data_IF_089038449623
#
_entry.id   IF_089038449623
#
_cell.length_a   1.000
_cell.length_b   1.000
_cell.length_c   1.000
_cell.angle_alpha   90.00
_cell.angle_beta   90.00
_cell.angle_gamma   90.00
#
_symmetry.space_group_name_H-M   'P 1'
#
loop_
_entity.id
_entity.type
_entity.pdbx_description
1 polymer ?
#
# COMPACT_ATOMS: atom_id res chain seq x y z
N UNK A 1 16.07 4.07 -4.93
CA UNK A 1 15.53 2.94 -5.77
C UNK A 1 14.99 4.18 -6.94
N UNK A 2 15.23 5.47 -6.81
CA UNK A 2 14.99 6.19 -8.49
C UNK A 2 16.43 6.70 -8.43
N UNK A 3 17.54 6.72 -7.77
CA UNK A 3 18.88 7.12 -8.53
C UNK A 3 19.50 5.36 -9.27
N UNK A 4 18.79 4.45 -8.85
CA UNK A 4 19.10 3.32 -9.47
C UNK A 4 17.90 2.60 -10.27
N UNK A 5 17.06 3.67 -11.10
CA UNK A 5 16.05 3.35 -11.76
C UNK A 5 15.53 1.77 -11.32
N UNK A 6 15.07 1.59 -10.31
CA UNK A 6 14.27 0.61 -9.63
C UNK A 6 12.91 0.76 -9.60
N UNK A 7 12.48 1.98 -9.65
CA UNK A 7 11.57 2.37 -9.30
C UNK A 7 10.14 2.41 -10.56
N UNK A 8 9.09 2.18 -10.13
CA UNK A 8 7.90 2.48 -11.53
C UNK A 8 6.89 2.68 -11.19
N UNK A 9 6.13 2.88 -11.77
CA UNK A 9 4.71 4.29 -11.74
C UNK A 9 4.28 3.38 -10.99
N UNK A 10 3.48 4.04 -9.83
CA UNK A 10 3.18 5.45 -9.84
C UNK A 10 4.80 6.17 -9.06
N UNK A 11 5.32 6.92 -9.55
CA UNK A 11 6.69 7.72 -8.78
C UNK A 11 6.18 9.26 -8.71
N UNK A 12 6.81 9.62 -7.78
CA UNK A 12 8.43 8.90 -7.26
C UNK A 12 7.35 8.14 -5.93
N UNK A 13 9.06 7.95 -5.68
CA UNK A 13 8.75 6.69 -4.69
C UNK A 13 8.29 7.57 -3.11
N UNK A 14 8.24 8.69 -2.95
CA UNK A 14 7.95 9.51 -1.95
C UNK A 14 6.78 9.50 -1.36
N UNK A 15 6.01 9.44 0.05
CA UNK A 15 4.76 9.26 0.48
C UNK A 15 4.27 8.64 -0.24
N UNK A 16 4.39 7.05 -0.19
CA UNK A 16 3.84 6.23 -0.84
C UNK A 16 4.57 4.87 -0.29
N UNK A 17 4.15 3.27 -0.39
CA UNK A 17 4.82 2.68 -0.61
C UNK A 17 5.49 2.68 -2.13
N UNK A 18 6.56 2.06 -2.36
CA UNK A 18 7.42 2.43 -3.55
C UNK A 18 6.74 1.24 -4.42
N UNK A 19 6.47 1.43 -5.84
CA UNK A 19 6.09 0.52 -6.72
C UNK A 19 7.90 0.57 -7.46
N UNK A 20 7.67 -0.93 -7.29
CA UNK A 20 9.72 -1.44 -8.22
C UNK A 20 8.80 -2.08 -9.80
N UNK A 21 10.21 -2.12 -10.59
CA UNK A 21 10.56 -3.17 -11.44
C UNK A 21 10.48 -4.43 -11.14
N UNK A 22 10.01 -5.47 -11.06
CA UNK A 22 9.91 -6.92 -10.33
C UNK A 22 8.93 -6.82 -9.27
N UNK A 23 8.14 -5.81 -9.07
CA UNK A 23 7.05 -6.35 -8.18
C UNK A 23 5.99 -7.49 -8.34
N UNK A 24 5.79 -7.62 -9.51
CA UNK A 24 4.70 -8.62 -9.69
C UNK A 24 5.63 -10.18 -9.64
N UNK A 25 6.92 -9.81 -9.99
CA UNK A 25 7.60 -11.43 -9.91
C UNK A 25 7.90 -11.86 -8.56
N UNK A 26 7.86 -10.64 -7.53
CA UNK A 26 8.12 -10.56 -6.45
C UNK A 26 7.20 -11.08 -5.66
N UNK A 27 5.36 -10.81 -5.86
CA UNK A 27 4.22 -11.32 -5.99
C UNK A 27 3.43 -12.68 -6.39
N UNK A 28 4.82 -13.20 -7.29
CA UNK A 28 4.46 -14.69 -7.19
C UNK A 28 5.48 -15.80 -6.41
N UNK A 29 6.02 -15.59 -5.73
CA UNK A 29 6.45 -15.99 -4.82
C UNK A 29 5.47 -16.66 -3.79
N UNK A 30 4.29 -15.61 -3.51
CA UNK A 30 3.71 -16.00 -2.68
C UNK A 30 2.54 -17.29 -2.54
N UNK A 31 2.73 -17.44 -3.98
CA UNK A 31 2.57 -19.50 -4.12
C UNK A 31 3.47 -20.61 -3.85
N UNK A 32 4.53 -19.92 -2.96
CA UNK A 32 5.50 -21.13 -2.49
C UNK A 32 5.07 -21.21 -1.32
N UNK A 33 4.48 -20.02 -0.74
CA UNK A 33 4.37 -20.32 0.83
C UNK A 33 3.19 -21.15 1.20
N UNK A 34 3.62 -22.08 2.27
CA UNK A 34 2.47 -22.89 2.68
C UNK A 34 1.04 -22.32 3.32
N UNK A 35 1.01 -21.40 4.29
CA UNK A 35 0.69 -20.34 4.90
C UNK A 35 -0.99 -19.89 3.37
N UNK A 36 -0.03 -19.37 2.45
CA UNK A 36 -1.00 -18.39 1.08
C UNK A 36 -1.89 -20.01 0.95
N UNK A 37 -1.71 -21.28 0.61
CA UNK A 37 -1.76 -22.61 -0.02
C UNK A 37 -3.30 -22.60 0.74
N UNK A 38 -3.26 -22.73 2.33
CA UNK A 38 -4.16 -22.59 3.04
C UNK A 38 -5.32 -21.90 3.65
N UNK A 39 -4.82 -20.45 3.21
CA UNK A 39 -5.53 -19.69 3.55
C UNK A 39 -6.83 -19.72 2.21
N UNK A 40 -8.20 -19.15 2.92
CA UNK A 40 -9.46 -18.56 2.08
C UNK A 40 -9.53 -17.16 2.25
N UNK A 41 -9.17 -16.74 3.49
CA UNK A 41 -9.59 -15.09 3.25
C UNK A 41 -8.53 -14.05 3.23
N UNK A 42 -8.01 -13.72 2.53
CA UNK A 42 -6.49 -12.85 2.59
C UNK A 42 -6.84 -11.13 2.04
N UNK A 43 -6.33 -10.55 3.42
CA UNK A 43 -6.35 -9.38 3.47
C UNK A 43 -5.12 -8.81 2.77
N UNK A 44 -4.87 -7.80 1.02
CA UNK A 44 -3.90 -7.04 0.89
C UNK A 44 -4.34 -5.65 0.72
N UNK A 45 -3.36 -4.92 1.42
CA UNK A 45 -3.44 -3.67 0.84
C UNK A 45 -3.51 -3.43 -0.06
N UNK A 46 -3.77 -1.84 -0.35
CA UNK A 46 -4.32 -1.00 -1.96
C UNK A 46 -3.00 -0.71 -2.58
N UNK A 47 -2.03 -0.45 -2.12
CA UNK A 47 -0.78 0.04 -2.79
C UNK A 47 -0.18 -0.71 -3.83
N UNK A 48 0.23 -0.19 -5.04
CA UNK A 48 0.42 -0.56 -6.04
C UNK A 48 1.37 -1.79 -6.45
N UNK A 49 2.70 -2.07 -5.50
CA UNK A 49 3.58 -2.72 -5.42
C UNK A 49 2.55 -4.32 -5.28
N UNK A 50 1.76 -4.13 -4.29
CA UNK A 50 0.85 -5.27 -4.31
C UNK A 50 -0.45 -6.12 -5.15
N UNK A 51 -0.60 -5.35 -6.16
CA UNK A 51 -1.65 -5.43 -7.20
C UNK A 51 -1.47 -6.86 -7.72
N UNK A 52 0.14 -7.60 -7.67
CA UNK A 52 0.16 -9.25 -8.20
C UNK A 52 -0.36 -9.78 -7.34
N UNK A 53 -0.25 -9.79 -5.69
CA UNK A 53 -0.80 -10.36 -4.87
C UNK A 53 -2.21 -10.65 -5.06
N UNK A 54 -2.89 -9.29 -5.18
CA UNK A 54 -4.26 -9.44 -5.20
C UNK A 54 -4.76 -10.02 -6.31
N UNK A 55 -3.95 -9.82 -7.66
CA UNK A 55 -4.55 -10.47 -9.20
C UNK A 55 -4.46 -12.78 -8.64
N UNK A 56 -3.24 -12.44 -7.94
CA UNK A 56 -2.96 -14.40 -7.55
C UNK A 56 -3.86 -14.40 -6.36
N UNK A 57 -4.69 -14.14 -5.49
CA UNK A 57 -5.74 -14.14 -4.31
C UNK A 57 -6.77 -14.42 -5.38
N UNK A 58 -7.27 -13.95 -6.14
CA UNK A 58 -8.48 -13.90 -7.34
C UNK A 58 -8.31 -15.11 -8.07
N UNK A 59 -6.92 -15.13 -8.78
CA UNK A 59 -7.01 -16.04 -9.71
C UNK A 59 -6.92 -17.78 -8.61
N UNK A 60 -6.85 -17.86 -7.42
CA UNK A 60 -6.82 -18.88 -6.60
C UNK A 60 -8.35 -18.91 -5.95
N UNK A 61 -9.36 -18.44 -6.41
CA UNK A 61 -10.53 -18.09 -6.44
C UNK A 61 -10.46 -18.04 -4.39
N UNK A 62 -9.85 -17.35 -3.65
CA UNK A 62 -9.81 -16.60 -2.23
C UNK A 62 -10.40 -15.31 -2.42
N UNK A 63 -10.85 -15.61 -1.45
CA UNK A 63 -11.75 -14.13 -0.91
C UNK A 63 -10.62 -12.90 -0.27
N UNK A 64 -11.07 -12.10 -1.16
CA UNK A 64 -10.01 -10.63 -1.22
C UNK A 64 -10.81 -10.06 -0.54
N UNK A 65 -9.85 -9.92 0.78
CA UNK A 65 -10.30 -8.32 1.14
C UNK A 65 -9.19 -6.69 0.90
N UNK A 66 -9.54 -5.72 0.66
CA UNK A 66 -8.89 -4.41 0.79
C UNK A 66 -9.44 -3.76 1.84
N UNK A 67 -8.58 -2.70 2.18
CA UNK A 67 -8.42 -2.01 3.33
C UNK A 67 -9.68 -0.94 2.56
N UNK A 68 -10.48 -0.15 2.83
CA UNK A 68 -10.81 1.15 2.53
C UNK A 68 -9.83 2.54 2.55
N UNK A 69 -9.67 3.36 1.52
CA UNK A 69 -8.79 4.63 1.68
C UNK A 69 -8.84 5.37 3.40
N UNK A 70 -7.47 5.30 3.94
CA UNK A 70 -7.45 6.20 5.38
C UNK A 70 -9.40 5.75 6.09
N UNK A 71 -9.84 4.85 6.22
CA UNK A 71 -10.68 3.97 7.11
C UNK A 71 -12.08 4.92 7.23
N UNK A 72 -12.29 5.98 6.02
CA UNK A 72 -12.88 6.83 6.47
C UNK A 72 -14.78 6.49 5.96
N UNK A 73 -15.24 5.30 5.37
CA UNK A 73 -16.74 4.85 4.81
C UNK A 73 -16.96 3.25 4.74
N UNK A 74 -15.68 2.75 5.81
CA UNK A 74 -15.86 0.93 5.93
C UNK A 74 -14.18 0.45 6.10
N UNK A 75 -14.63 -0.40 7.28
CA UNK A 75 -13.20 -1.47 7.21
C UNK A 75 -12.79 -2.29 6.01
N UNK A 76 -12.92 -2.99 4.74
CA UNK A 76 -13.05 -3.46 3.98
C UNK A 76 -14.14 -3.12 2.77
N UNK A 77 -13.31 -3.66 1.58
CA UNK A 77 -14.10 -3.80 0.77
C UNK A 77 -13.82 -5.27 0.48
N UNK A 78 -14.67 -6.53 0.28
CA UNK A 78 -14.51 -7.56 -0.63
C UNK A 78 -15.02 -7.34 -1.74
N UNK A 79 -13.72 -7.88 -2.45
CA UNK A 79 -13.78 -8.12 -3.99
C UNK A 79 -14.95 -8.96 -4.39
N UNK A 80 -16.11 -8.15 -5.47
CA UNK A 80 -16.79 -9.63 -6.42
C UNK A 80 -16.47 -9.48 -7.73
N UNK A 81 -15.46 -10.21 -8.45
CA UNK A 81 -15.70 -10.40 -10.09
C UNK A 81 -16.80 -11.19 -10.25
N UNK A 82 -17.38 -10.65 -11.40
CA UNK A 82 -18.42 -10.97 -12.45
C UNK A 82 -18.31 -11.93 -12.45
N UNK A 83 -19.49 -12.75 -12.37
CA UNK A 83 -19.80 -14.08 -12.62
C UNK A 83 -18.99 -14.54 -14.16
N UNK A 84 -18.82 -15.86 -14.03
CA UNK A 84 -17.10 -15.92 -15.12
C UNK A 84 -16.56 -15.45 -15.59
N UNK A 85 -15.60 -14.72 -15.05
CA UNK A 85 -14.85 -13.35 -14.58
C UNK A 85 -13.08 -13.72 -15.44
N UNK A 86 -12.92 -13.45 -16.67
CA UNK A 86 -11.51 -13.82 -17.24
C UNK A 86 -10.67 -13.27 -16.37
N UNK A 87 -9.36 -13.47 -16.58
CA UNK A 87 -7.97 -13.38 -16.28
C UNK A 87 -8.20 -12.25 -16.43
N UNK A 88 -8.20 -11.44 -17.00
CA UNK A 88 -8.18 -10.04 -17.57
C UNK A 88 -9.33 -9.10 -16.72
N UNK A 89 -10.36 -10.13 -16.58
CA UNK A 89 -11.53 -9.44 -15.78
C UNK A 89 -11.14 -9.14 -14.24
N UNK A 90 -10.05 -10.36 -13.70
CA UNK A 90 -9.58 -10.61 -12.57
C UNK A 90 -8.39 -9.42 -12.35
N UNK A 91 -7.44 -9.08 -13.18
CA UNK A 91 -6.46 -8.22 -13.71
C UNK A 91 -7.21 -6.97 -13.36
N UNK A 92 -8.54 -6.48 -13.73
CA UNK A 92 -8.81 -4.86 -13.68
C UNK A 92 -9.53 -4.87 -12.42
N UNK A 93 -9.96 -6.11 -11.70
CA UNK A 93 -10.51 -6.27 -10.25
C UNK A 93 -9.24 -5.63 -9.16
N UNK A 94 -8.67 -6.51 -9.63
CA UNK A 94 -7.33 -6.34 -9.04
C UNK A 94 -6.51 -5.00 -8.32
N UNK A 95 -6.67 -4.08 -9.64
CA UNK A 95 -6.17 -2.66 -9.53
C UNK A 95 -7.23 -1.54 -8.44
N UNK A 96 -6.68 -0.25 -8.21
CA UNK A 96 -7.06 0.29 -7.26
C UNK A 96 -8.36 0.58 -7.83
N UNK A 97 -8.61 0.79 -9.29
CA UNK A 97 -10.47 1.88 -9.94
C UNK A 97 -10.90 0.16 -9.45
N UNK A 98 -10.39 -1.04 -10.10
CA UNK A 98 -11.08 -2.70 -9.76
C UNK A 98 -11.59 -3.00 -8.29
N UNK A 99 -11.19 -1.98 -7.12
CA UNK A 99 -11.47 -1.84 -5.79
C UNK A 99 -12.60 -1.38 -5.91
N UNK A 100 -13.18 -0.20 -6.45
CA UNK A 100 -13.98 0.66 -6.38
C UNK A 100 -15.34 0.04 -6.69
N UNK A 101 -15.09 -0.35 -8.49
CA UNK A 101 -16.17 -0.63 -9.09
C UNK A 101 -16.40 -2.57 -9.38
N UNK A 102 -16.22 -3.32 -8.43
CA UNK A 102 -16.02 -4.58 -8.10
C UNK A 102 -15.92 -4.89 -6.68
N UNK A 103 -16.41 -4.17 -6.00
CA UNK A 103 -16.86 -4.19 -4.58
C UNK A 103 -17.58 -4.40 -3.62
N UNK A 104 -18.01 -4.96 -2.60
CA UNK A 104 -18.79 -4.87 -1.60
C UNK A 104 -18.13 -4.42 -0.18
N UNK A 105 -18.69 -2.63 0.36
CA UNK A 105 -18.02 -2.59 1.50
C UNK A 105 -18.73 -3.57 2.69
N UNK A 106 -17.24 -4.26 3.10
CA UNK A 106 -18.06 -4.68 4.67
C UNK A 106 -17.67 -3.65 5.90
N UNK A 107 -18.05 -3.74 7.35
CA UNK A 107 -18.34 -2.72 8.04
C UNK A 107 -18.01 -3.74 9.08
N UNK A 108 -17.78 -2.82 10.26
CA UNK A 108 -17.43 -3.58 12.16
C UNK A 108 -18.20 -4.81 12.12
N UNK A 109 -19.20 -4.88 11.90
CA UNK A 109 -20.31 -6.06 12.25
C UNK A 109 -19.98 -7.35 11.37
N UNK A 110 -19.72 -7.33 10.86
CA UNK A 110 -19.27 -8.65 9.79
C UNK A 110 -18.20 -9.34 10.56
N UNK A 111 -18.52 -11.00 10.90
CA UNK A 111 -17.73 -11.54 11.04
C UNK A 111 -16.72 -11.85 9.98
N UNK A 112 -15.97 -11.08 9.99
CA UNK A 112 -14.40 -11.66 8.55
C UNK A 112 -13.66 -12.58 9.57
N UNK A 113 -12.92 -13.32 9.05
CA UNK A 113 -11.49 -13.92 9.84
C UNK A 113 -10.63 -13.80 8.84
N UNK A 114 -9.55 -13.18 8.87
CA UNK A 114 -8.62 -12.97 7.68
C UNK A 114 -7.40 -14.10 8.29
N UNK A 115 -7.19 -14.74 7.65
CA UNK A 115 -6.25 -16.13 7.56
C UNK A 115 -4.39 -15.52 7.50
N UNK A 116 -4.56 -14.71 6.26
CA UNK A 116 -3.10 -14.04 5.95
C UNK A 116 -3.43 -12.90 5.40
N UNK A 117 -2.32 -11.68 5.83
CA UNK A 117 -1.80 -10.47 5.32
C UNK A 117 -0.95 -10.24 4.61
N UNK A 118 -0.99 -9.15 3.36
CA UNK A 118 0.16 -8.68 2.68
C UNK A 118 -0.13 -7.38 3.03
N UNK A 119 0.91 -6.69 3.24
CA UNK A 119 0.93 -5.27 3.45
C UNK A 119 2.26 -4.84 3.25
N UNK A 120 1.96 -3.65 2.67
CA UNK A 120 2.99 -2.67 1.98
C UNK A 120 4.21 -2.22 2.59
N UNK A 121 5.27 -2.06 2.23
CA UNK A 121 6.59 -1.36 2.97
C UNK A 121 7.20 -0.75 2.54
N UNK A 122 7.74 0.14 3.16
CA UNK A 122 8.82 1.55 2.53
C UNK A 122 10.23 0.82 2.88
N UNK A 123 10.82 -0.05 3.96
CA UNK A 123 11.75 -0.67 4.06
C UNK A 123 11.70 -1.71 5.09
N UNK A 124 12.19 -2.85 5.09
CA UNK A 124 11.80 -4.12 5.87
C UNK A 124 13.32 -4.66 6.92
N UNK A 125 13.77 -4.93 7.64
CA UNK A 125 14.66 -5.84 8.45
C UNK A 125 14.26 -7.44 8.18
N UNK A 126 15.40 -8.37 7.86
CA UNK A 126 15.20 -9.95 8.29
C UNK A 126 14.68 -10.36 8.95
N UNK A 127 15.18 -9.22 10.18
CA UNK A 127 14.37 -9.63 11.50
C UNK A 127 12.69 -9.44 11.82
N UNK A 128 12.09 -9.45 10.74
CA UNK A 128 10.72 -8.60 10.50
C UNK A 128 10.02 -7.60 10.96
N UNK A 129 10.97 -6.58 11.27
CA UNK A 129 10.79 -5.47 11.18
C UNK A 129 10.30 -4.48 9.91
N UNK A 130 9.57 -3.42 9.81
CA UNK A 130 9.23 -3.11 9.01
C UNK A 130 9.28 -1.18 9.24
N UNK A 131 9.17 -0.63 8.01
CA UNK A 131 8.99 1.20 8.19
C UNK A 131 7.52 1.20 6.95
N UNK A 132 6.48 1.71 7.25
CA UNK A 132 5.26 2.12 6.41
C UNK A 132 5.82 3.43 6.07
N UNK A 133 5.15 3.57 5.25
CA UNK A 133 4.78 5.46 4.62
C UNK A 133 5.05 6.89 5.96
N UNK A 134 4.87 6.13 6.87
CA UNK A 134 4.89 7.23 8.14
C UNK A 134 3.39 7.74 8.70
N UNK A 135 2.20 7.48 7.82
CA UNK A 135 1.08 7.79 8.76
C UNK A 135 -0.01 6.87 9.10
N UNK A 136 1.10 5.70 9.98
CA UNK A 136 0.35 5.03 10.98
C UNK A 136 -1.00 4.13 10.33
N UNK A 137 -1.20 3.83 9.23
CA UNK A 137 -2.73 3.35 8.98
C UNK A 137 -3.08 1.73 8.60
N UNK A 138 -1.56 1.31 8.59
CA UNK A 138 -1.65 0.10 8.03
C UNK A 138 -1.51 -0.78 9.81
N UNK A 139 -0.64 -0.25 10.51
CA UNK A 139 -0.51 -0.48 12.05
C UNK A 139 -1.93 -0.49 12.27
N UNK A 140 -2.45 0.32 12.88
CA UNK A 140 -4.04 0.76 13.01
C UNK A 140 -4.97 -0.14 12.71
N UNK A 141 -4.62 -0.15 11.26
CA UNK A 141 -5.90 -1.43 10.68
C UNK A 141 -5.74 -2.74 11.34
N UNK A 142 -4.63 -3.13 11.32
CA UNK A 142 -4.13 -4.74 12.29
C UNK A 142 -4.73 -4.57 13.52
N UNK A 143 -4.35 -3.47 14.25
CA UNK A 143 -4.71 -3.28 15.56
C UNK A 143 -6.69 -3.57 15.88
N UNK A 144 -7.34 -2.70 15.08
CA UNK A 144 -8.51 -2.92 14.65
C UNK A 144 -9.45 -4.16 14.28
N UNK A 145 -8.16 -4.70 13.31
CA UNK A 145 -8.92 -5.94 13.48
C UNK A 145 -8.68 -7.59 14.58
N UNK A 146 -7.94 -6.62 15.02
CA UNK A 146 -7.32 -7.78 16.32
C UNK A 146 -8.69 -7.17 17.22
N UNK A 147 -9.08 -5.96 17.87
CA UNK A 147 -9.92 -5.87 18.24
C UNK A 147 -11.24 -5.89 17.74
N UNK A 148 -11.58 -6.63 16.55
CA UNK A 148 -13.17 -7.04 16.39
C UNK A 148 -12.41 -8.82 16.48
N UNK A 149 -11.83 -9.59 16.73
CA UNK A 149 -11.59 -10.61 16.49
C UNK A 149 -11.39 -11.05 15.00
N UNK A 150 -11.02 -10.66 14.12
CA UNK A 150 -10.84 -10.50 12.85
C UNK A 150 -9.65 -11.35 12.65
N UNK A 151 -8.73 -11.03 13.11
CA UNK A 151 -7.03 -11.72 13.09
C UNK A 151 -6.42 -12.03 14.59
N UNK A 152 -6.11 -12.67 15.00
CA UNK A 152 -5.43 -13.23 15.82
C UNK A 152 -3.43 -12.92 15.64
N UNK A 153 -2.62 -13.22 16.54
CA UNK A 153 -1.18 -12.87 16.81
C UNK A 153 -0.38 -13.94 16.03
N UNK A 154 -1.13 -15.18 15.63
CA UNK A 154 -0.94 -16.22 14.89
C UNK A 154 -0.83 -16.24 13.33
N UNK A 155 -2.01 -15.11 13.50
CA UNK A 155 -2.45 -14.40 11.89
C UNK A 155 -1.07 -13.75 10.89
N UNK A 156 -0.46 -14.90 10.13
CA UNK A 156 0.51 -14.66 8.97
C UNK A 156 0.61 -13.10 8.36
N UNK A 157 1.94 -12.52 8.06
CA UNK A 157 1.69 -11.39 7.57
C UNK A 157 3.01 -11.36 6.78
N UNK A 158 2.79 -11.02 5.37
CA UNK A 158 3.60 -11.11 4.09
C UNK A 158 3.85 -9.48 4.09
N UNK A 159 5.32 -9.43 3.99
CA UNK A 159 5.30 -7.95 2.86
C UNK A 159 5.93 -8.43 1.68
N UNK A 160 6.03 -7.42 0.44
CA UNK A 160 6.52 -7.61 -0.68
C UNK A 160 7.36 -6.05 -1.27
N UNK A 161 8.38 -6.00 -1.38
CA UNK A 161 9.48 -5.05 -1.49
C UNK A 161 10.09 -5.52 -2.42
N UNK A 162 11.13 -4.52 -3.09
CA UNK A 162 12.51 -5.01 -3.55
C UNK A 162 13.76 -5.17 -2.82
N UNK A 163 14.50 -6.08 -3.47
CA UNK A 163 16.00 -6.52 -2.45
C UNK A 163 16.36 -5.63 -2.07
N UNK A 164 16.70 -4.08 -2.41
CA UNK A 164 17.26 -3.05 -1.93
C UNK A 164 16.31 -2.69 -1.07
N UNK A 165 15.17 -2.69 -0.40
CA UNK A 165 14.34 -1.96 0.29
C UNK A 165 14.50 -3.53 1.61
N UNK A 166 15.44 -4.30 1.57
CA UNK A 166 15.91 -5.08 2.80
C UNK A 166 16.98 -4.81 3.18
N UNK A 167 16.78 -4.47 4.02
CA UNK A 167 18.11 -3.12 4.91
C UNK A 167 17.70 -3.43 6.54
N UNK A 168 18.89 -3.42 7.19
CA UNK A 168 19.02 -3.39 8.96
C UNK A 168 19.18 -1.92 9.19
N UNK A 169 18.53 -2.05 10.14
CA UNK A 169 18.15 -0.88 11.01
C UNK A 169 17.22 -0.42 12.23
N UNK A 170 18.39 0.12 13.12
CA UNK A 170 18.21 -0.05 14.63
C UNK A 170 16.93 -0.48 15.19
N UNK A 171 16.44 -1.46 15.99
CA UNK A 171 14.82 -1.31 16.80
C UNK A 171 14.62 -0.10 17.45
N UNK A 172 15.68 0.47 17.99
CA UNK A 172 14.90 2.04 18.51
C UNK A 172 14.41 2.86 17.51
N UNK A 173 14.04 2.18 16.34
CA UNK A 173 12.45 2.78 14.96
C UNK A 173 11.52 2.50 15.45
N UNK A 174 11.27 1.07 15.71
CA UNK A 174 9.66 0.70 16.21
C UNK A 174 9.28 0.83 17.64
N UNK A 175 8.25 1.21 18.20
CA UNK A 175 7.01 1.40 18.71
C UNK A 175 6.42 -0.07 18.64
N UNK A 176 5.82 0.29 19.94
CA UNK A 176 4.90 -1.10 20.53
C UNK A 176 3.62 -1.63 19.45
N UNK A 177 3.10 -0.34 18.67
CA UNK A 177 2.14 -0.62 18.30
C UNK A 177 2.64 -0.99 16.47
N UNK A 178 3.89 -1.02 16.24
CA UNK A 178 4.27 -1.62 14.90
C UNK A 178 3.78 -3.25 14.72
N UNK A 179 3.43 -3.19 13.34
CA UNK A 179 3.36 -4.31 13.01
C UNK A 179 4.10 -4.85 12.49
N UNK A 180 4.73 -5.98 12.72
CA UNK A 180 5.72 -6.86 12.29
C UNK A 180 5.31 -7.85 11.64
N UNK A 181 6.31 -7.85 10.78
CA UNK A 181 6.21 -9.59 9.39
C UNK A 181 7.11 -10.79 9.46
N UNK A 182 6.01 -11.57 9.04
CA UNK A 182 6.75 -13.27 9.36
C UNK A 182 7.17 -13.42 7.79
N UNK A 183 6.94 -12.92 6.66
CA UNK A 183 7.92 -13.41 5.47
C UNK A 183 7.76 -11.91 4.60
N UNK A 184 9.30 -11.70 4.15
CA UNK A 184 9.48 -10.95 3.25
C UNK A 184 9.66 -11.45 1.76
N UNK A 185 8.84 -10.98 0.84
CA UNK A 185 9.30 -11.76 -0.62
C UNK A 185 9.83 -10.18 -1.46
N UNK A 186 10.75 -11.00 -1.95
CA UNK A 186 11.50 -9.95 -2.79
C UNK A 186 11.56 -10.98 -4.52
N UNK A 187 12.46 -9.89 -5.21
CA UNK A 187 12.03 -10.75 -6.48
C UNK A 187 12.96 -11.18 -6.86
N UNK A 188 14.15 -12.01 -5.63
CA UNK A 188 15.22 -12.88 -5.61
C UNK A 188 14.84 -13.90 -4.90
N UNK A 189 14.29 -13.84 -3.63
CA UNK A 189 14.61 -14.71 -2.82
C UNK A 189 13.14 -14.20 -1.53
N UNK A 190 12.75 -15.53 -0.87
CA UNK A 190 11.91 -15.55 -0.10
C UNK A 190 12.89 -15.59 1.17
N UNK A 191 12.48 -14.87 1.93
CA UNK A 191 12.81 -14.62 3.96
C UNK A 191 11.48 -14.86 4.48
N UNK A 192 12.15 -15.91 5.65
CA UNK A 192 11.00 -16.55 6.75
C UNK A 192 12.17 -15.88 8.15
N UNK A 193 11.05 -14.84 8.62
CA UNK A 193 11.95 -13.85 9.75
C UNK A 193 12.29 -14.48 11.14
N UNK A 194 11.74 -15.51 11.49
CA UNK A 194 11.21 -15.60 12.82
C UNK A 194 11.05 -14.33 13.88
N UNK A 195 10.56 -13.40 13.77
CA UNK A 195 10.75 -12.13 14.30
C UNK A 195 9.83 -12.30 15.61
N UNK A 196 10.60 -12.51 16.83
CA UNK A 196 10.42 -12.20 18.16
C UNK A 196 9.28 -11.52 18.96
N UNK A 197 9.57 -10.32 18.05
CA UNK A 197 8.61 -9.01 18.43
C UNK A 197 7.47 -9.21 18.62
N UNK A 198 6.43 -9.15 19.33
CA UNK A 198 4.64 -9.11 19.51
C UNK A 198 3.85 -8.64 18.24
N UNK A 199 3.01 -9.13 17.71
CA UNK A 199 2.33 -7.90 17.03
C UNK A 199 1.79 -7.73 17.72
N UNK A 200 1.21 -6.26 17.78
CA UNK A 200 -0.12 -5.50 18.52
C UNK A 200 -1.13 -5.95 18.96
N UNK A 201 -1.41 -5.92 20.04
CA UNK A 201 -2.37 -6.89 20.72
C UNK A 201 -3.72 -6.54 20.75
N UNK A 202 -4.15 -4.70 19.90
CA UNK A 202 -4.88 -4.53 19.60
C UNK A 202 -5.27 -2.85 19.51
N UNK A 203 -6.01 -2.41 19.76
CA UNK A 203 -5.96 -0.45 19.26
C UNK A 203 -5.47 0.07 20.74
N UNK A 204 -4.18 0.65 20.77
CA UNK A 204 -3.28 1.78 21.44
C UNK A 204 -3.61 3.03 21.85
N UNK A 205 -5.19 2.78 22.58
CA UNK A 205 -5.78 4.18 22.94
C UNK A 205 -5.04 5.63 23.15
N UNK A 206 -3.87 5.15 24.31
CA UNK A 206 -2.89 6.20 24.64
C UNK A 206 -2.08 6.95 23.54
N UNK A 207 -2.22 6.30 22.03
CA UNK A 207 -1.31 6.84 21.06
C UNK A 207 -2.83 7.49 19.93
N UNK A 208 -3.55 7.41 20.09
CA UNK A 208 -5.11 7.63 19.01
C UNK A 208 -5.59 9.65 19.77
N UNK A 209 -5.45 10.37 18.47
CA UNK A 209 -5.60 11.73 19.34
C UNK A 209 -7.54 12.08 18.61
N UNK A 210 -7.81 13.12 19.11
CA UNK A 210 -8.82 13.92 18.60
C UNK A 210 -8.63 13.80 17.39
N UNK A 211 -7.56 14.26 16.87
CA UNK A 211 -8.16 14.52 15.11
C UNK A 211 -8.06 13.15 14.34
N UNK A 212 -7.50 12.05 14.81
CA UNK A 212 -7.54 10.81 14.27
C UNK A 212 -8.93 10.26 14.08
N UNK A 213 -9.07 10.34 16.01
CA UNK A 213 -11.06 10.02 15.99
C UNK A 213 -12.33 11.01 14.92
N UNK A 214 -11.60 12.02 14.34
CA UNK A 214 -12.72 12.88 13.53
C UNK A 214 -12.48 12.25 12.11
N UNK A 215 -10.73 12.31 11.53
CA UNK A 215 -10.88 11.72 10.70
C UNK A 215 -11.40 10.23 10.19
N UNK A 216 -11.10 9.62 11.21
CA UNK A 216 -11.50 7.94 11.37
C UNK A 216 -13.00 7.26 12.41
N UNK A 217 -13.89 8.00 11.28
CA UNK A 217 -15.06 7.93 12.74
C UNK A 217 -15.78 6.22 12.74
N UNK A 218 -14.71 5.46 12.88
CA UNK A 218 -14.59 4.25 12.56
C UNK A 218 -14.25 3.54 14.01
N UNK A 219 -13.73 4.61 14.26
CA UNK A 219 -12.04 4.72 16.04
C UNK A 219 -13.64 4.91 17.01
N UNK A 220 -14.38 5.45 16.61
CA UNK A 220 -15.90 6.09 17.75
C UNK A 220 -16.46 4.84 18.38
N UNK A 221 -16.77 4.22 17.12
CA UNK A 221 -17.81 2.68 17.35
C UNK A 221 -16.53 2.06 18.09
N UNK A 222 -15.72 1.69 17.99
CA UNK A 222 -14.52 0.77 18.42
C UNK A 222 -14.29 1.02 19.74
N UNK A 223 -13.95 2.43 20.11
CA UNK A 223 -13.84 2.95 21.72
C UNK A 223 -15.18 2.94 22.43
N UNK A 224 -16.54 2.95 21.90
CA UNK A 224 -17.21 2.70 22.62
C UNK A 224 -17.96 1.37 22.65
N UNK A 225 -17.17 0.27 21.72
CA UNK A 225 -17.28 -0.95 22.31
C UNK A 225 -16.41 -1.53 23.21
N UNK A 226 -15.13 -1.20 23.15
CA UNK A 226 -14.24 -1.60 24.02
C UNK A 226 -14.62 -0.55 25.47
N UNK A 227 -15.09 -0.02 25.67
CA UNK A 227 -15.15 1.05 26.59
C UNK A 227 -16.26 0.03 27.60
N UNK A 228 -17.77 -0.26 26.67
CA UNK A 228 -18.18 -1.36 27.11
C UNK A 228 -18.26 -2.18 27.81
N UNK A 229 -16.70 -2.92 27.04
CA UNK A 229 -15.95 -4.40 27.56
C UNK A 229 -15.09 -4.18 28.27
N UNK A 230 -15.32 -2.34 29.48
CA UNK A 230 -14.10 -2.28 30.41
C UNK A 230 -12.72 -2.15 29.91
N UNK A 231 -12.27 -1.77 28.82
CA UNK A 231 -11.12 -1.73 28.18
C UNK A 231 -10.39 -0.24 28.78
N UNK A 232 -9.52 0.15 28.51
CA UNK A 232 -9.06 1.75 29.12
C UNK A 232 -8.94 2.09 27.65
N UNK A 233 -9.40 3.40 27.63
CA UNK A 233 -9.83 3.79 26.05
C UNK A 233 -9.45 5.64 26.24
N UNK A 234 -8.57 5.47 27.18
CA UNK A 234 -7.91 6.95 27.17
C UNK A 234 -6.98 7.37 25.92
N UNK A 235 -7.48 8.97 25.40
CA UNK A 235 -6.57 8.92 24.22
C UNK A 235 -5.32 9.71 24.61
N UNK A 236 -4.38 9.48 23.64
CA UNK A 236 -3.19 10.47 23.47
C UNK A 236 -3.47 11.96 24.15
N UNK A 237 -2.70 12.24 24.99
CA UNK A 237 -2.65 13.73 25.71
C UNK A 237 -2.49 15.19 24.42
N UNK A 238 -3.23 16.05 24.29
CA UNK A 238 -2.66 17.05 23.30
C UNK A 238 -1.10 17.49 23.06
N UNK A 239 -0.79 17.40 22.22
CA UNK A 239 0.72 17.41 21.95
C UNK A 239 2.25 16.07 21.56
N UNK A 240 1.22 14.87 22.10
CA UNK A 240 2.07 13.81 22.29
C UNK A 240 2.39 13.21 20.45
N UNK A 241 1.53 13.60 19.59
CA UNK A 241 1.47 13.20 18.31
C UNK A 241 1.77 14.15 17.28
N UNK A 242 2.98 14.31 16.73
CA UNK A 242 3.48 15.18 15.58
C UNK A 242 3.19 14.45 14.09
N UNK A 243 2.72 14.42 13.66
CA UNK A 243 2.41 14.36 11.85
C UNK A 243 3.86 15.53 11.34
N UNK A 244 4.70 14.49 11.04
CA UNK A 244 5.69 15.47 9.98
C UNK A 244 4.31 16.06 9.11
N UNK A 245 4.66 17.80 9.40
CA UNK A 245 3.90 18.42 8.15
C UNK A 245 4.22 17.99 6.92
N UNK A 246 3.13 17.91 5.62
CA UNK A 246 3.29 17.86 4.81
C UNK A 246 4.11 18.61 3.82
N UNK A 247 4.96 17.69 3.47
CA UNK A 247 6.37 18.89 2.93
C UNK A 247 6.29 19.22 2.13
N UNK A 248 5.88 21.09 2.43
CA UNK A 248 5.84 21.59 1.09
C UNK A 248 7.11 22.09 0.10
N UNK A 249 7.72 21.03 -0.59
CA UNK A 249 8.52 21.33 -1.34
C UNK A 249 7.77 21.70 -2.65
N UNK A 250 7.73 22.88 -2.63
CA UNK A 250 7.29 23.48 -3.86
C UNK A 250 7.94 22.82 -5.06
N UNK A 251 7.26 22.64 -6.03
CA UNK A 251 7.33 22.87 -7.10
C UNK A 251 8.68 23.61 -7.60
N UNK A 252 9.59 23.25 -8.21
CA UNK A 252 10.46 23.96 -8.79
C UNK A 252 9.54 24.73 -9.86
N UNK A 253 9.50 25.67 -9.67
CA UNK A 253 8.96 26.56 -10.91
C UNK A 253 9.89 26.23 -12.10
N UNK A 254 9.90 26.50 -13.11
CA UNK A 254 10.65 26.31 -14.63
C UNK A 254 11.22 27.73 -14.30
N UNK A 255 12.26 28.27 -14.14
CA UNK A 255 12.91 29.44 -14.75
C UNK A 255 13.09 29.34 -15.75
N UNK A 256 12.92 30.49 -16.86
CA UNK A 256 12.89 30.11 -18.38
C UNK A 256 14.34 30.57 -18.20
N UNK A 257 15.31 29.98 -19.19
CA UNK A 257 16.54 29.82 -19.43
C UNK A 257 16.58 31.53 -20.41
N UNK A 258 17.09 32.06 -19.57
CA UNK A 258 17.39 34.11 -19.83
C UNK A 258 19.17 33.35 -20.23
N UNK A 259 19.60 33.58 -21.52
CA UNK A 259 21.03 33.10 -21.46
C UNK A 259 21.43 33.31 -23.07
N UNK A 260 20.70 33.91 -24.54
CA UNK A 260 20.79 34.33 -25.79
C UNK A 260 22.79 34.55 -25.57
N UNK A 261 23.50 34.02 -26.51
CA UNK A 261 24.99 34.39 -27.04
C UNK A 261 24.76 34.53 -28.24
N UNK A 262 25.37 35.69 -29.49
CA UNK A 262 24.73 35.49 -30.79
C UNK A 262 25.72 34.79 -31.64
N UNK A 263 25.40 34.15 -32.63
CA UNK A 263 25.49 33.27 -33.88
C UNK A 263 25.86 34.15 -35.45
N UNK A 264 26.73 34.41 -35.56
CA UNK A 264 26.02 35.48 -36.79
C UNK A 264 25.93 34.60 -37.75
N UNK A 265 25.27 35.23 -38.91
CA UNK A 265 25.05 35.27 -39.85
C UNK A 265 24.76 34.31 -41.35
N UNK A 266 23.74 34.26 -41.74
CA UNK A 266 23.43 34.31 -43.42
C UNK A 266 22.40 34.70 -44.12
N UNK A 267 22.42 35.44 -44.96
CA UNK A 267 21.35 35.50 -45.67
C UNK A 267 20.74 34.13 -46.60
N UNK A 268 19.22 34.25 -46.86
CA UNK A 268 18.99 34.92 -47.83
C UNK A 268 17.46 34.45 -48.04
N UNK A 269 16.40 34.81 -48.92
CA UNK A 269 15.64 34.72 -50.23
C UNK A 269 14.24 34.08 -49.04
N UNK A 270 13.16 34.67 -49.56
CA UNK A 270 11.95 34.86 -50.03
C UNK A 270 11.32 34.01 -51.36
N UNK A 271 9.74 33.36 -51.22
CA UNK A 271 9.07 33.19 -51.69
C UNK A 271 8.81 31.66 -52.90
N UNK A 272 7.81 31.64 -52.94
CA UNK A 272 6.80 31.75 -52.80
C UNK A 272 5.61 30.60 -53.36
N UNK A 273 4.14 30.20 -53.87
CA UNK A 273 3.22 30.29 -54.37
C UNK A 273 3.67 28.48 -54.41
N UNK A 274 2.52 27.61 -54.49
CA UNK A 274 1.53 26.99 -55.37
C UNK A 274 1.36 25.57 -55.99
N UNK A 275 0.80 25.06 -56.61
CA UNK A 275 -0.05 23.71 -56.17
C UNK A 275 0.18 22.22 -56.99
N UNK A 276 0.12 22.05 -55.93
CA UNK A 276 -0.91 19.73 -56.67
C UNK A 276 -0.64 19.70 -58.07
N UNK A 277 -0.58 17.96 -58.24
CA UNK A 277 -1.31 17.19 -58.85
C UNK A 277 -0.14 15.80 -58.57
N UNK A 278 -0.77 14.93 -57.88
CA UNK A 278 -1.84 13.70 -58.66
C UNK A 278 -0.51 12.75 -59.77
N UNK A 279 -0.50 11.71 -59.98
CA UNK A 279 -0.32 10.44 -61.03
C UNK A 279 1.12 9.48 -60.13
N UNK A 280 0.31 8.34 -59.95
CA UNK A 280 0.30 7.22 -60.73
C UNK A 280 1.16 6.61 -60.98
N UNK A 281 0.77 5.01 -60.66
CA UNK A 281 2.09 3.70 -60.71
C UNK A 281 3.31 3.52 -59.94
N UNK A 282 3.06 2.49 -59.43
CA UNK A 282 2.90 1.19 -59.32
C UNK A 282 3.13 0.28 -58.28
#
# INVERSE_FOLDING_TARGET
MESQNLADFPRPVHHRIPNFKGSYLACQRIKDLQVFARTQEVKVDPDKPLEGARLLALQSQKTLLVPTPRLRTGLFNKIIPPPGATKDILRKCATSQGVRNFSTPIGLDSRVLVDLIVIGSVAVSEKGWRIGKGEGYADLEYAMMVSMGAVCEGTPVVTIVHDCQVVDFPEALLEDHDLTVDYILTPTRVITTGCQRPKPAGIMWSKITREMLEKMPILRSLRDRERRAGKDVTLAEPGCWHPDPPSTARRPQNTPWSGAGPAPGCQHLEGGTGPAAEGHVT
#
